data_IF_673807066720
#
_entry.id   IF_673807066720
#
_cell.length_a   1.000
_cell.length_b   1.000
_cell.length_c   1.000
_cell.angle_alpha   90.00
_cell.angle_beta   90.00
_cell.angle_gamma   90.00
#
_symmetry.space_group_name_H-M   'P 1'
#
loop_
_entity.id
_entity.type
_entity.pdbx_description
1 polymer ?
#
# COMPACT_ATOMS: atom_id res chain seq x y z
N UNK A 1 23.03 -29.16 18.27
CA UNK A 1 22.20 -31.08 17.85
C UNK A 1 21.89 -31.31 18.99
N UNK A 2 22.50 -30.64 20.49
CA UNK A 2 21.82 -31.19 21.97
C UNK A 2 20.81 -30.73 22.14
N UNK A 3 20.41 -29.22 22.18
CA UNK A 3 19.76 -28.42 22.53
C UNK A 3 18.50 -28.03 21.81
N UNK A 4 18.31 -27.72 20.72
CA UNK A 4 17.79 -26.95 19.64
C UNK A 4 17.46 -28.13 18.72
N UNK A 5 18.24 -29.83 19.21
CA UNK A 5 17.81 -30.57 17.58
C UNK A 5 18.33 -29.76 16.01
N UNK A 6 18.64 -29.06 16.28
CA UNK A 6 19.35 -28.30 15.07
C UNK A 6 20.58 -28.72 14.50
N UNK A 7 21.16 -28.73 13.69
CA UNK A 7 22.77 -28.62 12.76
C UNK A 7 22.87 -29.74 12.00
N UNK A 8 23.93 -30.26 11.44
CA UNK A 8 24.51 -30.62 10.84
C UNK A 8 24.62 -32.30 11.40
N UNK A 9 25.11 -32.58 12.59
CA UNK A 9 24.95 -33.28 12.78
C UNK A 9 23.88 -34.31 13.35
N UNK A 10 23.94 -35.88 13.09
CA UNK A 10 22.77 -36.54 12.79
C UNK A 10 22.70 -37.17 14.44
N UNK A 11 21.32 -37.20 15.04
CA UNK A 11 21.09 -37.66 16.36
C UNK A 11 21.61 -38.33 17.44
N UNK A 12 22.27 -39.48 16.66
CA UNK A 12 23.16 -40.83 17.36
C UNK A 12 24.57 -40.40 17.06
N UNK A 13 25.29 -39.32 15.76
CA UNK A 13 26.22 -38.76 16.00
C UNK A 13 26.84 -37.52 16.94
N UNK A 14 25.70 -36.95 17.36
CA UNK A 14 25.54 -35.84 18.41
C UNK A 14 25.37 -36.50 19.48
N UNK A 15 24.56 -37.69 19.97
CA UNK A 15 25.11 -38.46 21.36
C UNK A 15 26.32 -39.14 21.15
N UNK A 16 26.94 -39.71 20.43
CA UNK A 16 28.23 -40.14 20.20
C UNK A 16 29.34 -38.74 20.67
N UNK A 17 29.47 -37.94 19.94
CA UNK A 17 30.56 -37.26 19.91
C UNK A 17 30.44 -35.91 20.98
N UNK A 18 29.28 -35.48 21.71
CA UNK A 18 29.20 -34.75 22.35
C UNK A 18 29.01 -35.71 23.84
N UNK A 19 30.20 -35.72 24.56
CA UNK A 19 29.96 -36.32 25.93
C UNK A 19 30.15 -35.41 27.10
N UNK A 20 30.16 -34.22 26.94
CA UNK A 20 30.57 -32.66 27.73
C UNK A 20 29.30 -32.94 28.65
N UNK A 21 29.39 -31.92 29.71
CA UNK A 21 28.12 -32.06 30.96
C UNK A 21 27.55 -30.91 30.15
N UNK A 22 25.92 -30.92 30.12
CA UNK A 22 25.17 -30.00 29.26
C UNK A 22 24.20 -29.70 30.55
N UNK A 23 24.10 -27.92 31.04
CA UNK A 23 23.50 -27.40 31.81
C UNK A 23 21.78 -26.84 30.82
N UNK A 24 21.00 -26.79 30.92
CA UNK A 24 20.02 -25.90 30.17
C UNK A 24 19.46 -24.84 31.03
N UNK A 25 19.70 -23.84 30.70
CA UNK A 25 19.19 -22.75 31.30
C UNK A 25 18.11 -21.64 30.79
N UNK A 26 17.31 -20.70 31.30
CA UNK A 26 16.39 -20.32 30.62
C UNK A 26 17.07 -18.67 29.76
N UNK A 27 17.71 -17.99 30.71
CA UNK A 27 18.62 -17.12 30.20
C UNK A 27 20.39 -17.68 30.36
N UNK A 28 21.16 -17.21 29.32
CA UNK A 28 22.71 -17.23 29.47
C UNK A 28 22.92 -15.61 29.24
N UNK A 29 23.45 -15.14 30.68
CA UNK A 29 23.90 -13.84 30.58
C UNK A 29 25.56 -13.77 30.74
N UNK A 30 25.85 -12.82 30.13
CA UNK A 30 27.47 -12.58 29.89
C UNK A 30 28.13 -12.18 31.09
N UNK A 31 28.41 -12.83 32.48
CA UNK A 31 29.01 -12.52 33.74
C UNK A 31 30.46 -12.79 33.74
N UNK A 32 30.87 -11.29 33.49
CA UNK A 32 32.51 -11.08 34.02
C UNK A 32 32.85 -11.25 35.16
N UNK A 33 31.92 -11.55 36.31
CA UNK A 33 32.20 -12.09 37.59
C UNK A 33 32.80 -13.47 37.74
N UNK A 34 32.33 -14.23 36.36
CA UNK A 34 32.68 -15.54 36.84
C UNK A 34 33.63 -16.00 35.91
N UNK A 35 34.68 -17.13 35.75
CA UNK A 35 35.87 -17.76 34.74
C UNK A 35 34.66 -18.08 33.83
N UNK A 36 33.85 -17.85 33.06
CA UNK A 36 32.71 -18.44 32.62
C UNK A 36 33.50 -17.36 30.50
N UNK A 37 33.15 -18.21 29.34
CA UNK A 37 33.85 -18.00 28.22
C UNK A 37 32.38 -17.95 27.73
N UNK A 38 31.50 -16.55 27.29
CA UNK A 38 30.25 -16.31 26.68
C UNK A 38 30.66 -16.45 24.95
N UNK A 39 29.61 -16.76 24.86
CA UNK A 39 29.33 -17.52 22.98
C UNK A 39 28.11 -16.89 22.40
N UNK A 40 27.72 -16.22 21.73
CA UNK A 40 26.45 -16.43 20.93
C UNK A 40 27.05 -15.83 19.45
N UNK A 41 25.70 -17.11 18.75
CA UNK A 41 26.14 -17.18 17.09
C UNK A 41 24.66 -17.12 16.73
N UNK A 42 24.19 -17.03 15.24
CA UNK A 42 22.89 -16.84 14.27
C UNK A 42 23.23 -18.10 13.76
N UNK A 43 21.74 -18.96 13.74
CA UNK A 43 21.58 -19.80 13.08
C UNK A 43 21.42 -19.45 11.59
N UNK A 44 20.68 -20.93 11.04
CA UNK A 44 20.15 -20.58 9.19
C UNK A 44 18.57 -19.68 9.58
N UNK A 45 18.19 -19.69 10.78
CA UNK A 45 16.68 -19.24 10.74
C UNK A 45 17.34 -17.66 11.06
N UNK A 46 18.10 -17.25 11.31
CA UNK A 46 18.18 -15.63 11.76
C UNK A 46 18.10 -15.57 13.18
N UNK A 47 17.98 -17.02 14.33
CA UNK A 47 17.80 -17.22 15.43
C UNK A 47 18.94 -16.74 16.08
N UNK A 48 18.85 -16.15 17.54
CA UNK A 48 20.16 -16.01 18.12
C UNK A 48 20.27 -17.25 18.96
N UNK A 49 21.78 -18.04 19.69
CA UNK A 49 21.30 -18.63 20.64
C UNK A 49 22.54 -18.61 21.20
N UNK A 50 22.88 -18.60 22.71
CA UNK A 50 24.02 -18.37 23.26
C UNK A 50 23.88 -19.47 24.29
N UNK A 51 25.49 -19.37 24.39
CA UNK A 51 25.39 -20.86 25.51
C UNK A 51 27.56 -20.47 26.08
N UNK A 52 27.68 -20.72 27.18
CA UNK A 52 28.81 -20.30 28.41
C UNK A 52 29.33 -21.46 28.58
N UNK A 53 30.41 -21.66 28.34
CA UNK A 53 31.12 -22.79 28.69
C UNK A 53 32.34 -22.68 29.94
N UNK A 54 32.35 -23.24 30.74
CA UNK A 54 33.77 -23.84 31.60
C UNK A 54 34.45 -24.60 32.07
N UNK A 55 35.08 -24.51 32.94
CA UNK A 55 35.98 -25.86 33.49
C UNK A 55 35.54 -26.10 34.56
N UNK A 56 35.37 -27.57 35.37
CA UNK A 56 35.29 -27.81 36.67
C UNK A 56 36.08 -28.14 37.25
N UNK A 57 36.78 -27.99 38.61
CA UNK A 57 37.64 -28.40 39.21
C UNK A 57 38.41 -29.37 39.02
N UNK A 58 37.66 -30.25 38.50
CA UNK A 58 38.47 -31.75 37.29
C UNK A 58 39.33 -31.48 36.57
N UNK A 59 38.82 -30.47 35.53
CA UNK A 59 39.64 -29.92 34.38
C UNK A 59 38.27 -30.58 33.18
N UNK A 60 37.04 -30.76 33.49
CA UNK A 60 35.65 -30.96 32.69
C UNK A 60 35.32 -29.83 32.45
N UNK A 61 35.02 -30.34 30.98
CA UNK A 61 33.93 -28.58 30.07
C UNK A 61 32.87 -29.00 30.94
N UNK A 62 32.07 -27.61 31.29
CA UNK A 62 30.74 -27.32 31.69
C UNK A 62 30.10 -26.74 30.72
N UNK A 63 29.10 -27.17 29.86
CA UNK A 63 28.96 -26.27 29.22
C UNK A 63 26.99 -26.07 29.63
N UNK A 64 26.74 -24.83 29.64
CA UNK A 64 25.59 -23.72 30.30
C UNK A 64 25.32 -23.23 28.57
N UNK A 65 24.07 -23.94 28.26
CA UNK A 65 23.52 -23.30 27.01
C UNK A 65 21.42 -22.98 27.26
N UNK A 66 21.26 -21.61 26.66
CA UNK A 66 20.12 -21.43 26.58
C UNK A 66 18.85 -21.73 25.96
N UNK A 67 17.67 -22.36 27.18
CA UNK A 67 16.73 -23.09 26.80
C UNK A 67 15.99 -23.24 24.98
N UNK A 68 16.24 -21.63 25.39
CA UNK A 68 15.01 -20.82 23.97
C UNK A 68 15.97 -20.08 23.15
N UNK A 69 15.52 -20.31 21.69
CA UNK A 69 16.50 -19.39 21.28
C UNK A 69 15.61 -18.12 20.67
N UNK A 70 16.33 -17.24 20.52
CA UNK A 70 15.89 -15.92 20.38
C UNK A 70 15.52 -15.53 18.61
N UNK A 71 14.42 -15.70 18.05
CA UNK A 71 14.61 -15.54 17.02
C UNK A 71 13.22 -14.57 17.10
N UNK A 72 13.81 -13.58 15.77
CA UNK A 72 12.98 -12.28 15.33
C UNK A 72 11.55 -13.13 14.64
N UNK A 73 10.53 -11.96 15.67
CA UNK A 73 9.14 -12.31 15.33
C UNK A 73 8.66 -12.54 13.75
N UNK A 74 7.85 -13.61 13.75
CA UNK A 74 7.49 -13.57 12.51
C UNK A 74 6.80 -12.82 11.75
N UNK A 75 7.00 -11.06 10.80
CA UNK A 75 6.35 -10.24 10.54
C UNK A 75 5.36 -11.01 9.15
N UNK A 76 4.28 -10.72 9.47
CA UNK A 76 3.61 -10.60 8.18
C UNK A 76 3.66 -9.94 6.97
N UNK A 77 4.33 -10.17 6.16
CA UNK A 77 4.45 -9.31 5.06
C UNK A 77 3.54 -8.80 4.26
N UNK A 78 2.85 -10.44 3.93
CA UNK A 78 1.51 -10.00 2.83
C UNK A 78 0.56 -8.99 3.15
N UNK A 79 0.10 -9.07 4.84
CA UNK A 79 -0.38 -8.57 4.77
C UNK A 79 -0.03 -7.09 4.80
N UNK A 80 0.64 -6.63 5.07
CA UNK A 80 1.55 -5.50 5.10
C UNK A 80 0.95 -4.83 3.61
N UNK A 81 1.92 -5.46 2.88
CA UNK A 81 1.88 -5.36 1.20
C UNK A 81 0.45 -5.01 0.76
N UNK A 82 -0.13 -5.89 1.42
CA UNK A 82 -2.02 -5.62 0.64
C UNK A 82 -2.71 -4.48 1.56
N UNK A 83 -2.38 -4.18 2.97
CA UNK A 83 -2.88 -2.88 3.50
C UNK A 83 -2.24 -1.67 2.99
N UNK A 84 -0.70 -2.06 2.64
CA UNK A 84 -0.12 -0.99 1.86
C UNK A 84 -1.29 -0.01 0.28
N UNK A 85 -1.19 -0.88 -0.21
CA UNK A 85 -1.90 -1.34 -1.50
C UNK A 85 -3.29 -0.93 -2.04
N UNK A 86 -4.28 -1.27 -0.70
CA UNK A 86 -5.26 -0.95 -0.45
C UNK A 86 -5.71 0.60 0.37
N UNK A 87 -4.58 0.89 0.98
CA UNK A 87 -4.90 2.12 1.18
C UNK A 87 -4.46 3.19 0.40
N UNK A 88 -3.25 3.43 -0.63
CA UNK A 88 -3.43 3.90 -1.84
C UNK A 88 -4.06 4.51 -2.92
N UNK A 89 -4.75 2.53 -3.09
CA UNK A 89 -6.14 2.50 -4.10
C UNK A 89 -7.40 3.30 -3.67
N UNK A 90 -7.20 3.30 -2.16
CA UNK A 90 -8.71 4.25 -1.46
C UNK A 90 -8.70 5.95 -1.69
N UNK A 91 -7.35 6.56 -1.34
CA UNK A 91 -6.86 7.52 -1.69
C UNK A 91 -7.18 7.92 -3.15
N UNK A 92 -6.48 7.66 -3.89
CA UNK A 92 -6.45 7.35 -5.53
C UNK A 92 -7.71 7.45 -5.73
N UNK A 93 -8.91 6.45 -5.55
CA UNK A 93 -10.11 6.66 -5.86
C UNK A 93 -11.36 7.75 -5.32
N UNK A 94 -10.72 8.30 -3.61
CA UNK A 94 -11.24 9.53 -3.62
C UNK A 94 -10.38 10.94 -4.09
N UNK A 95 -9.55 10.56 -4.13
CA UNK A 95 -9.05 12.37 -5.30
C UNK A 95 -10.27 12.49 -7.06
N UNK A 96 -9.42 11.00 -7.30
CA UNK A 96 -10.24 10.88 -8.69
C UNK A 96 -11.63 11.09 -8.49
N UNK A 97 -12.80 10.94 -7.37
CA UNK A 97 -13.88 11.13 -7.24
C UNK A 97 -14.14 12.90 -7.46
N UNK A 98 -13.26 12.96 -6.42
CA UNK A 98 -13.58 14.55 -6.07
C UNK A 98 -13.51 15.33 -6.93
N UNK A 99 -11.70 15.04 -8.34
CA UNK A 99 -12.26 15.67 -8.86
C UNK A 99 -13.22 15.43 -10.39
N UNK A 100 -13.62 14.51 -10.50
CA UNK A 100 -14.49 14.21 -11.42
C UNK A 100 -15.82 14.79 -10.86
N UNK A 101 -16.07 14.93 -9.82
CA UNK A 101 -17.08 15.70 -9.28
C UNK A 101 -16.58 17.15 -9.81
N UNK A 102 -15.62 17.88 -9.30
CA UNK A 102 -15.67 18.89 -9.67
C UNK A 102 -15.67 19.41 -10.70
N UNK A 103 -14.72 18.41 -12.01
CA UNK A 103 -15.57 18.88 -13.28
C UNK A 103 -16.07 18.33 -13.98
N UNK A 104 -17.10 17.76 -13.45
CA UNK A 104 -18.66 17.52 -14.10
C UNK A 104 -19.79 19.16 -13.91
N UNK A 105 -18.95 19.61 -12.33
CA UNK A 105 -20.11 20.95 -12.22
C UNK A 105 -19.40 22.17 -12.79
N UNK A 106 -18.43 22.02 -13.33
CA UNK A 106 -17.68 23.12 -13.92
C UNK A 106 -18.25 22.72 -15.66
N UNK A 107 -17.94 21.60 -16.26
CA UNK A 107 -18.30 21.71 -17.65
C UNK A 107 -20.17 22.09 -17.68
N UNK A 108 -21.06 21.40 -16.28
CA UNK A 108 -22.22 21.36 -16.04
C UNK A 108 -22.74 23.18 -16.19
N UNK A 109 -22.09 23.89 -15.73
CA UNK A 109 -21.79 25.31 -15.63
C UNK A 109 -21.60 26.31 -16.82
N UNK A 110 -20.42 25.95 -17.45
CA UNK A 110 -19.82 26.19 -18.80
C UNK A 110 -21.37 26.45 -19.78
N UNK A 111 -21.80 24.61 -19.55
CA UNK A 111 -22.87 24.37 -20.72
C UNK A 111 -24.10 24.99 -20.79
N UNK A 112 -24.19 25.24 -19.41
CA UNK A 112 -25.68 25.98 -19.37
C UNK A 112 -25.35 27.60 -20.04
N UNK A 113 -24.33 27.72 -19.29
CA UNK A 113 -24.00 29.40 -20.14
C UNK A 113 -24.09 29.80 -21.54
N UNK A 114 -22.98 28.41 -22.12
CA UNK A 114 -23.26 27.96 -23.71
C UNK A 114 -24.23 28.07 -24.48
N UNK A 115 -25.52 26.65 -23.75
CA UNK A 115 -26.63 27.32 -24.60
C UNK A 115 -27.65 28.39 -24.44
N UNK A 116 -27.73 29.28 -23.33
CA UNK A 116 -28.09 30.62 -23.18
C UNK A 116 -27.69 31.55 -24.15
N UNK A 117 -25.88 32.17 -24.61
CA UNK A 117 -25.44 32.59 -25.86
C UNK A 117 -26.22 32.16 -26.90
N UNK A 118 -26.45 30.40 -26.82
CA UNK A 118 -26.66 30.62 -28.23
C UNK A 118 -27.97 30.86 -28.41
N UNK A 119 -28.72 30.60 -27.73
CA UNK A 119 -29.86 31.16 -28.11
C UNK A 119 -30.56 32.39 -28.22
N UNK A 120 -29.75 32.75 -27.08
CA UNK A 120 -30.10 34.79 -27.74
C UNK A 120 -29.37 35.10 -28.83
N UNK A 121 -27.92 34.47 -29.75
CA UNK A 121 -27.50 34.48 -30.63
C UNK A 121 -28.55 34.27 -31.99
N UNK A 122 -29.03 33.06 -31.71
CA UNK A 122 -30.45 32.59 -32.79
C UNK A 122 -31.67 33.66 -32.28
N UNK A 123 -32.05 34.58 -31.44
CA UNK A 123 -33.01 34.88 -31.31
C UNK A 123 -33.09 36.35 -31.91
N UNK A 124 -31.76 36.96 -32.50
CA UNK A 124 -31.60 38.57 -33.35
C UNK A 124 -32.40 38.38 -34.75
N UNK A 125 -32.99 37.31 -35.24
CA UNK A 125 -34.27 37.32 -36.25
C UNK A 125 -35.11 38.02 -36.14
N UNK A 126 -35.29 38.55 -35.52
CA UNK A 126 -36.93 39.43 -35.24
C UNK A 126 -36.79 40.79 -36.15
N UNK A 127 -37.74 41.01 -37.37
CA UNK A 127 -37.32 41.98 -38.59
C UNK A 127 -37.03 43.20 -37.60
N UNK A 128 -35.88 43.85 -38.11
CA UNK A 128 -35.03 45.42 -37.35
C UNK A 128 -36.47 46.18 -37.54
N UNK A 129 -37.41 47.01 -36.33
CA UNK A 129 -38.33 47.98 -36.81
C UNK A 129 -38.13 48.86 -37.47
N UNK A 130 -37.03 49.35 -37.72
CA UNK A 130 -36.45 50.59 -38.49
C UNK A 130 -36.17 49.95 -40.26
N UNK A 131 -36.16 48.51 -40.61
CA UNK A 131 -36.13 47.89 -41.47
C UNK A 131 -37.44 48.25 -42.70
N UNK A 132 -37.36 48.64 -43.71
CA UNK A 132 -38.77 49.10 -44.98
C UNK A 132 -38.05 47.95 -46.33
N UNK A 133 -39.11 47.50 -46.22
CA UNK A 133 -38.93 46.39 -47.73
C UNK A 133 -38.80 47.13 -48.85
N UNK A 134 -37.77 47.17 -49.51
CA UNK A 134 -37.46 47.83 -50.76
C UNK A 134 -38.29 47.42 -51.75
N UNK A 135 -39.36 46.82 -52.10
CA UNK A 135 -40.30 46.43 -52.82
C UNK A 135 -41.51 46.87 -52.62
N UNK A 136 -42.12 47.87 -53.25
CA UNK A 136 -43.74 48.37 -53.71
C UNK A 136 -44.25 47.63 -54.68
N UNK A 137 -44.82 46.85 -53.50
CA UNK A 137 -46.70 46.42 -54.25
C UNK A 137 -47.87 47.56 -55.02
N UNK A 138 -47.27 47.40 -56.12
CA UNK A 138 -48.29 48.27 -57.13
C UNK A 138 -49.18 47.01 -57.30
N UNK A 139 -50.36 47.83 -56.44
CA UNK A 139 -51.86 47.31 -56.97
C UNK A 139 -52.67 47.66 -58.58
N UNK A 140 -52.34 46.39 -59.59
CA UNK A 140 -53.22 46.65 -60.92
C UNK A 140 -54.07 46.99 -60.65
N UNK A 141 -54.74 48.03 -61.12
CA UNK A 141 -56.45 48.09 -61.05
C UNK A 141 -57.40 48.23 -61.97
N UNK A 142 -56.89 47.34 -63.04
CA UNK A 142 -56.85 46.89 -64.46
C UNK A 142 -57.55 45.02 -64.27
N UNK A 143 -57.23 44.35 -63.10
CA UNK A 143 -58.00 42.88 -62.86
C UNK A 143 -58.92 42.96 -61.98
N UNK A 144 -59.55 43.92 -61.35
CA UNK A 144 -61.09 43.83 -60.68
C UNK A 144 -62.53 43.98 -61.68
N UNK A 145 -62.70 44.61 -62.34
CA UNK A 145 -63.94 44.07 -62.92
C UNK A 145 -63.88 44.19 -64.45
N UNK A 146 -64.76 43.08 -64.99
CA UNK A 146 -65.16 42.50 -66.71
C UNK A 146 -64.42 41.20 -66.70
N UNK A 147 -65.19 40.09 -66.59
CA UNK A 147 -66.49 40.19 -67.38
C UNK A 147 -66.58 38.43 -66.66
N UNK A 148 -68.16 38.03 -66.71
CA UNK A 148 -68.81 37.04 -66.47
C UNK A 148 -68.50 35.66 -67.50
#
# INVERSE_FOLDING_TARGET
>A
CLVYKTGSLTPEECAANCTFELTVVDVVEDREDLDENFCAYYDEDDCRFAYVYSYDDKGKIVIKAQKERECPPQVYVLGIVLGVIGAIVLIGSALLLLWKLITTIHDRREFIKFEKERALAKWDTGENPIYKQAISTFQNPMYSEGDL
#
